data_IF_733351385715
#
_entry.id   IF_733351385715
#
_cell.length_a   1.000
_cell.length_b   1.000
_cell.length_c   1.000
_cell.angle_alpha   90.00
_cell.angle_beta   90.00
_cell.angle_gamma   90.00
#
_symmetry.space_group_name_H-M   'P 1'
#
loop_
_entity.id
_entity.type
_entity.pdbx_description
1 polymer ?
#
# COMPACT_ATOMS: atom_id res chain seq x y z
N UNK A 1 -12.22 8.81 -31.18
CA UNK A 1 -11.76 10.11 -30.39
C UNK A 1 -12.71 10.12 -28.37
N UNK A 2 -11.36 8.58 -28.30
CA UNK A 2 -11.91 7.81 -27.42
C UNK A 2 -11.46 8.39 -26.03
N UNK A 3 -12.41 7.70 -25.04
CA UNK A 3 -11.73 9.00 -23.38
C UNK A 3 -11.07 8.23 -22.92
N UNK A 4 -9.94 8.81 -22.04
CA UNK A 4 -9.61 8.29 -21.05
C UNK A 4 -10.11 8.69 -19.74
N UNK A 5 -11.27 7.83 -19.25
CA UNK A 5 -11.30 7.39 -18.17
C UNK A 5 -10.70 6.40 -17.47
N UNK A 6 -9.56 6.90 -17.12
CA UNK A 6 -8.54 5.90 -16.10
C UNK A 6 -8.93 6.02 -14.32
N UNK A 7 -9.42 4.95 -14.14
CA UNK A 7 -10.31 4.62 -13.00
C UNK A 7 -8.85 4.50 -12.06
N UNK A 8 -8.39 5.27 -11.26
CA UNK A 8 -7.25 5.70 -10.42
C UNK A 8 -7.98 4.70 -8.91
N UNK A 9 -6.69 3.33 -9.02
CA UNK A 9 -7.20 2.20 -7.96
C UNK A 9 -6.81 2.96 -6.77
N UNK A 10 -6.86 3.82 -5.68
CA UNK A 10 -6.32 4.06 -4.52
C UNK A 10 -6.26 2.88 -3.48
N UNK A 11 -5.07 2.04 -3.96
CA UNK A 11 -4.38 1.01 -3.07
C UNK A 11 -4.31 1.29 -1.49
N UNK A 12 -5.30 1.84 -0.51
CA UNK A 12 -5.15 1.87 0.87
C UNK A 12 -4.53 1.20 1.67
N UNK A 13 -2.99 0.50 1.48
CA UNK A 13 -2.23 -0.02 2.61
C UNK A 13 -2.58 0.55 4.03
N UNK A 14 -3.07 -0.38 4.91
CA UNK A 14 -3.78 -0.60 6.51
C UNK A 14 -2.00 -0.78 7.27
N UNK A 15 -1.23 0.57 7.77
CA UNK A 15 -0.21 0.49 8.35
C UNK A 15 -0.53 0.26 9.87
N UNK A 16 -0.37 -1.12 10.67
CA UNK A 16 -0.75 -1.31 11.72
C UNK A 16 0.13 -0.46 12.85
N UNK A 17 -0.60 -0.07 14.01
CA UNK A 17 0.20 0.65 14.86
C UNK A 17 1.12 0.39 16.01
N UNK A 18 2.27 0.69 16.02
CA UNK A 18 3.22 0.40 16.72
C UNK A 18 2.40 1.10 18.26
N UNK A 19 2.69 0.02 19.51
CA UNK A 19 2.59 0.50 20.79
C UNK A 19 4.24 0.95 21.44
N UNK A 20 3.74 2.60 22.08
CA UNK A 20 4.61 3.12 22.57
C UNK A 20 3.46 3.32 24.02
N UNK A 21 4.60 3.26 25.20
CA UNK A 21 3.63 3.65 26.57
C UNK A 21 3.56 4.29 27.01
N UNK A 22 2.53 4.53 28.43
CA UNK A 22 2.08 5.21 28.80
C UNK A 22 2.79 5.82 29.99
N UNK A 23 2.88 7.31 30.52
CA UNK A 23 2.89 7.43 31.60
C UNK A 23 3.02 9.06 31.75
N UNK A 24 1.75 9.83 32.07
CA UNK A 24 1.82 11.20 32.84
C UNK A 24 0.37 11.55 33.42
N UNK A 25 0.07 11.01 34.64
CA UNK A 25 -0.64 11.93 35.95
C UNK A 25 -1.89 12.95 35.23
N UNK A 26 -2.95 13.29 36.21
CA UNK A 26 -3.51 12.99 37.02
C UNK A 26 -5.56 14.15 37.06
N UNK A 27 -6.30 13.47 36.81
CA UNK A 27 -7.22 14.10 37.74
C UNK A 27 -8.55 13.30 38.17
N UNK A 28 -9.19 13.29 39.51
CA UNK A 28 -9.62 12.88 40.17
C UNK A 28 -11.57 13.72 39.99
N UNK A 29 -12.66 12.77 40.06
CA UNK A 29 -13.70 12.73 40.52
C UNK A 29 -14.62 11.92 40.45
N UNK A 30 -14.99 11.14 41.12
CA UNK A 30 -16.44 10.83 42.54
C UNK A 30 -17.70 10.80 41.57
N UNK A 31 -18.28 9.80 41.69
CA UNK A 31 -19.74 9.27 41.96
C UNK A 31 -20.14 7.95 42.83
N UNK A 32 -19.91 7.83 43.72
CA UNK A 32 -21.20 7.28 44.53
C UNK A 32 -21.85 6.09 44.55
N UNK A 33 -21.85 5.24 45.81
CA UNK A 33 -22.34 3.71 45.65
C UNK A 33 -23.93 3.85 46.19
N UNK A 34 -24.87 3.21 46.11
CA UNK A 34 -25.83 2.85 46.95
C UNK A 34 -26.84 1.83 45.70
N UNK A 35 -27.36 0.62 46.48
CA UNK A 35 -28.07 -0.25 47.40
C UNK A 35 -27.89 -1.34 47.47
N UNK A 36 -27.89 -2.96 48.20
CA UNK A 36 -29.08 -3.53 48.04
C UNK A 36 -29.85 -3.81 49.14
N UNK A 37 -30.86 -4.64 49.06
CA UNK A 37 -31.05 -5.69 49.72
C UNK A 37 -31.73 -7.16 48.67
N UNK A 38 -31.84 -8.14 49.19
CA UNK A 38 -32.02 -9.30 49.05
C UNK A 38 -33.16 -10.20 48.76
N UNK A 39 -33.53 -11.02 48.08
CA UNK A 39 -34.51 -11.79 48.03
C UNK A 39 -34.10 -13.70 47.53
N UNK A 40 -34.77 -14.76 48.56
CA UNK A 40 -34.50 -15.75 48.48
C UNK A 40 -35.54 -16.46 47.49
N UNK A 41 -35.03 -17.58 46.80
CA UNK A 41 -35.59 -18.88 46.75
C UNK A 41 -35.43 -20.49 45.81
N UNK A 42 -35.02 -21.34 46.61
CA UNK A 42 -34.59 -22.72 46.21
C UNK A 42 -35.01 -23.11 45.32
N UNK A 43 -34.69 -24.08 44.36
CA UNK A 43 -34.81 -25.19 43.09
C UNK A 43 -33.79 -26.09 42.98
N UNK A 44 -34.01 -27.30 42.73
CA UNK A 44 -33.44 -28.41 42.67
C UNK A 44 -33.34 -28.83 41.38
N UNK A 45 -32.01 -29.48 40.65
CA UNK A 45 -32.00 -30.46 39.54
C UNK A 45 -30.54 -30.69 38.97
N UNK A 46 -30.70 -32.23 39.26
CA UNK A 46 -29.50 -32.95 38.84
C UNK A 46 -29.10 -33.16 37.69
N UNK A 47 -28.18 -33.84 37.20
CA UNK A 47 -27.88 -34.54 36.18
C UNK A 47 -26.73 -34.44 34.94
N UNK A 48 -25.63 -35.08 35.04
CA UNK A 48 -24.93 -35.77 34.21
C UNK A 48 -23.45 -34.91 33.46
N UNK A 49 -22.46 -34.89 33.67
CA UNK A 49 -20.68 -35.09 33.39
C UNK A 49 -21.24 -35.43 31.55
N UNK A 50 -21.19 -34.77 30.67
CA UNK A 50 -20.57 -35.23 29.78
C UNK A 50 -19.11 -35.00 29.04
N UNK A 51 -18.11 -35.73 29.40
CA UNK A 51 -17.26 -36.27 28.50
C UNK A 51 -16.76 -35.59 27.40
N UNK A 52 -15.39 -34.94 27.57
CA UNK A 52 -14.42 -34.68 26.43
C UNK A 52 -14.88 -35.21 25.20
N UNK A 53 -14.76 -34.54 23.87
CA UNK A 53 -14.65 -35.40 22.75
C UNK A 53 -12.88 -34.15 22.28
N UNK A 54 -12.02 -34.63 22.24
CA UNK A 54 -10.25 -34.42 21.71
C UNK A 54 -10.83 -34.69 20.36
N UNK A 55 -11.27 -34.12 19.03
CA UNK A 55 -11.20 -34.17 17.69
C UNK A 55 -10.48 -33.09 17.29
N UNK A 56 -9.56 -33.26 16.71
CA UNK A 56 -9.01 -32.65 15.76
C UNK A 56 -8.99 -31.39 15.33
N UNK A 57 -7.48 -30.25 16.27
CA UNK A 57 -7.12 -29.27 15.38
C UNK A 57 -6.73 -29.76 13.84
N UNK A 58 -7.55 -30.33 13.00
CA UNK A 58 -6.94 -30.46 11.45
C UNK A 58 -7.33 -29.14 11.31
N UNK A 59 -5.73 -28.29 11.32
CA UNK A 59 -6.25 -27.05 10.94
C UNK A 59 -6.56 -26.76 9.18
N UNK A 60 -7.64 -26.16 8.88
CA UNK A 60 -7.53 -26.31 7.48
C UNK A 60 -6.39 -25.44 6.93
N UNK A 61 -5.27 -26.15 6.71
CA UNK A 61 -4.45 -25.90 5.27
C UNK A 61 -5.79 -24.82 4.50
N UNK A 62 -5.87 -23.92 4.36
CA UNK A 62 -6.69 -23.10 3.42
C UNK A 62 -5.59 -23.49 2.59
N UNK A 63 -6.11 -24.07 1.11
CA UNK A 63 -5.45 -24.13 -0.05
C UNK A 63 -4.65 -22.93 -0.41
N UNK A 64 -3.20 -22.94 0.41
CA UNK A 64 -2.77 -21.95 -0.52
C UNK A 64 -2.69 -21.62 -1.76
N UNK A 65 -3.50 -20.64 -2.50
CA UNK A 65 -3.62 -20.39 -4.14
C UNK A 65 -2.01 -20.58 -4.59
N UNK A 66 -1.70 -21.82 -5.28
CA UNK A 66 -0.55 -21.77 -5.49
C UNK A 66 -0.44 -20.82 -6.84
N UNK A 67 -0.24 -19.77 -7.37
CA UNK A 67 -0.02 -19.62 -8.14
C UNK A 67 0.91 -20.38 -9.62
N UNK A 68 0.15 -20.38 -10.47
CA UNK A 68 1.28 -20.94 -11.95
C UNK A 68 2.60 -20.72 -11.66
N UNK A 69 3.90 -21.41 -12.09
CA UNK A 69 4.74 -20.99 -12.09
C UNK A 69 4.41 -20.11 -13.62
N UNK A 70 5.64 -18.84 -12.95
CA UNK A 70 5.41 -17.77 -13.90
C UNK A 70 6.82 -17.62 -14.97
N UNK A 71 7.06 -16.61 -16.01
CA UNK A 71 8.35 -17.00 -16.90
C UNK A 71 9.51 -16.16 -16.36
N UNK A 72 8.38 -14.93 -15.63
CA UNK A 72 9.81 -14.35 -14.66
C UNK A 72 9.70 -14.69 -12.73
N UNK A 73 11.23 -14.40 -12.94
CA UNK A 73 11.26 -14.07 -10.88
C UNK A 73 10.53 -12.90 -10.42
N UNK A 74 10.21 -11.60 -11.03
CA UNK A 74 10.03 -10.63 -10.68
C UNK A 74 9.18 -9.97 -11.63
N UNK A 75 7.81 -9.36 -11.27
CA UNK A 75 7.18 -8.34 -11.91
C UNK A 75 7.33 -6.88 -11.13
N UNK A 76 7.72 -5.51 -12.21
CA UNK A 76 7.99 -4.46 -11.63
C UNK A 76 6.88 -3.42 -12.17
N UNK A 77 5.92 -3.40 -11.21
CA UNK A 77 4.87 -2.62 -11.42
C UNK A 77 5.18 -1.09 -11.20
N UNK A 78 5.01 -0.35 -12.16
CA UNK A 78 5.01 0.92 -12.39
C UNK A 78 3.47 1.83 -13.02
N UNK A 79 3.85 3.08 -12.44
CA UNK A 79 2.34 4.13 -12.59
C UNK A 79 2.72 5.32 -12.34
N UNK A 80 2.81 5.95 -13.70
CA UNK A 80 3.62 7.65 -13.21
C UNK A 80 2.15 8.12 -12.98
N UNK A 81 2.75 9.48 -12.06
CA UNK A 81 1.91 10.60 -11.96
C UNK A 81 2.42 11.74 -13.01
N UNK A 82 2.08 12.56 -13.15
CA UNK A 82 2.23 13.79 -14.19
C UNK A 82 2.02 15.04 -14.44
N UNK A 83 2.51 16.21 -14.58
CA UNK A 83 1.50 17.19 -14.69
C UNK A 83 1.06 17.36 -15.53
N UNK A 84 -0.38 17.93 -15.35
CA UNK A 84 -1.43 17.99 -16.22
C UNK A 84 -2.48 19.01 -15.73
N UNK A 85 -3.49 19.36 -16.52
CA UNK A 85 -4.47 20.92 -16.83
C UNK A 85 -5.73 20.02 -18.03
N UNK A 86 -6.29 20.85 -17.91
CA UNK A 86 -7.93 21.25 -18.46
C UNK A 86 -7.68 22.77 -18.90
N UNK A 87 -7.43 22.83 -20.55
CA UNK A 87 -6.90 21.62 -21.45
C UNK A 87 -5.55 21.39 -21.12
N UNK A 88 -4.81 20.29 -21.67
CA UNK A 88 -3.55 19.31 -21.28
C UNK A 88 -2.55 20.39 -21.67
N UNK A 89 -1.80 20.26 -20.72
CA UNK A 89 -0.40 20.68 -20.62
C UNK A 89 0.53 20.29 -21.25
N UNK A 90 1.78 21.11 -22.33
CA UNK A 90 3.10 20.32 -22.66
C UNK A 90 3.87 21.01 -22.74
N UNK A 91 5.15 20.58 -22.14
CA UNK A 91 4.98 19.20 -21.95
C UNK A 91 4.52 18.39 -20.97
N UNK A 92 3.83 17.10 -20.36
CA UNK A 92 3.75 16.75 -19.24
C UNK A 92 4.99 16.37 -18.84
N UNK A 93 5.38 16.17 -17.56
CA UNK A 93 6.61 15.65 -16.56
C UNK A 93 6.08 14.42 -15.54
N UNK A 94 6.92 13.54 -15.66
CA UNK A 94 6.75 13.07 -14.25
C UNK A 94 6.81 13.58 -12.91
N UNK A 95 6.19 13.29 -12.32
CA UNK A 95 5.61 14.37 -10.63
C UNK A 95 5.96 13.18 -9.59
N UNK A 96 6.05 11.79 -10.28
CA UNK A 96 5.87 10.42 -9.17
C UNK A 96 6.40 9.36 -9.91
N UNK A 97 6.91 8.66 -8.98
CA UNK A 97 8.09 7.47 -10.32
C UNK A 97 7.58 6.05 -8.77
N UNK A 98 6.67 5.37 -8.64
CA UNK A 98 6.46 4.65 -7.93
C UNK A 98 7.10 3.12 -8.81
N UNK A 99 7.77 2.23 -8.19
CA UNK A 99 8.12 1.22 -8.73
C UNK A 99 7.96 -0.15 -7.38
N UNK A 100 7.12 -1.26 -7.48
CA UNK A 100 6.83 -2.36 -6.44
C UNK A 100 7.37 -3.14 -7.31
N UNK A 101 8.42 -4.07 -6.68
CA UNK A 101 8.95 -5.59 -6.93
C UNK A 101 8.33 -6.30 -6.30
N UNK A 102 7.50 -7.08 -7.26
CA UNK A 102 6.79 -8.57 -6.96
C UNK A 102 7.49 -9.51 -7.04
N UNK A 103 7.09 -10.50 -5.94
CA UNK A 103 7.54 -11.81 -6.07
C UNK A 103 6.74 -12.41 -7.23
N UNK A 104 7.55 -13.14 -8.68
CA UNK A 104 6.84 -14.13 -9.76
C UNK A 104 5.87 -14.64 -9.39
N UNK A 105 6.68 -16.01 -7.92
CA UNK A 105 5.01 -16.94 -7.62
C UNK A 105 4.03 -16.44 -6.94
N UNK A 106 4.95 -15.71 -5.33
CA UNK A 106 3.89 -15.71 -4.59
C UNK A 106 2.69 -14.00 -4.63
N UNK A 107 2.82 -13.26 -5.81
CA UNK A 107 2.69 -11.94 -6.29
C UNK A 107 2.66 -11.06 -5.39
N UNK A 108 3.75 -11.34 -4.18
CA UNK A 108 3.94 -10.22 -2.79
C UNK A 108 4.90 -9.06 -2.94
N UNK A 109 4.87 -8.00 -2.98
CA UNK A 109 5.30 -6.81 -2.74
C UNK A 109 6.57 -7.30 -1.77
N UNK A 110 7.68 -7.42 -2.12
CA UNK A 110 8.94 -7.73 -1.56
C UNK A 110 10.26 -5.95 -0.94
N UNK A 111 9.98 -5.43 -2.56
CA UNK A 111 10.50 -3.88 -2.75
C UNK A 111 9.64 -3.03 -2.85
N UNK A 112 10.35 -2.01 -2.97
CA UNK A 112 9.10 -1.21 -2.93
C UNK A 112 10.41 0.22 -3.30
N UNK A 113 10.43 0.75 -4.78
CA UNK A 113 11.15 2.09 -4.98
C UNK A 113 9.80 3.45 -4.91
N UNK A 114 10.02 4.62 -4.69
CA UNK A 114 9.15 5.61 -4.53
C UNK A 114 9.76 7.04 -4.50
N UNK A 115 9.83 7.35 -5.32
CA UNK A 115 10.17 9.10 -5.52
C UNK A 115 9.33 9.61 -5.87
N UNK A 116 8.88 11.22 -5.40
CA UNK A 116 8.50 12.37 -6.10
C UNK A 116 9.67 12.68 -7.02
N UNK A 117 9.18 13.97 -7.91
CA UNK A 117 10.13 14.28 -9.04
C UNK A 117 9.98 15.88 -8.72
N UNK A 118 10.61 16.45 -8.96
CA UNK A 118 10.67 17.78 -9.55
C UNK A 118 9.98 18.17 -10.74
N UNK A 119 9.25 18.93 -11.56
CA UNK A 119 9.06 19.19 -12.82
C UNK A 119 9.81 20.35 -12.75
N UNK A 120 10.00 21.16 -14.21
CA UNK A 120 10.92 21.75 -14.75
C UNK A 120 10.57 22.77 -15.55
N UNK A 121 9.63 22.48 -16.40
CA UNK A 121 9.50 23.29 -17.25
C UNK A 121 7.68 23.52 -16.93
N UNK A 122 7.13 23.28 -16.11
CA UNK A 122 5.71 23.33 -15.53
C UNK A 122 6.00 23.43 -13.94
N UNK A 123 6.84 24.10 -12.75
CA UNK A 123 7.28 23.53 -11.41
C UNK A 123 5.75 23.60 -10.97
N UNK A 124 4.95 24.48 -11.30
CA UNK A 124 3.79 24.93 -10.50
C UNK A 124 2.53 23.86 -10.77
N UNK A 125 2.59 22.91 -9.92
CA UNK A 125 1.40 21.75 -9.84
C UNK A 125 -0.16 22.50 -10.14
N UNK A 126 -0.90 22.39 -11.29
CA UNK A 126 -1.99 22.95 -11.16
C UNK A 126 -3.25 22.16 -10.45
N UNK A 127 -4.17 23.07 -10.08
CA UNK A 127 -5.35 22.68 -9.23
C UNK A 127 -6.08 21.49 -9.52
N UNK A 128 -6.35 21.18 -11.08
CA UNK A 128 -6.64 19.95 -11.23
C UNK A 128 -5.83 18.83 -11.55
N UNK A 129 -4.67 18.86 -11.44
CA UNK A 129 -3.20 17.75 -11.09
C UNK A 129 -3.27 17.37 -9.84
N UNK A 130 -3.50 18.47 -8.77
CA UNK A 130 -3.45 17.95 -7.26
C UNK A 130 -4.91 17.27 -7.16
N UNK A 131 -6.15 18.10 -6.97
CA UNK A 131 -7.38 16.96 -7.32
C UNK A 131 -7.18 16.01 -7.74
N UNK A 132 -6.50 15.34 -9.13
CA UNK A 132 -6.55 13.75 -9.92
C UNK A 132 -5.65 13.27 -9.03
N UNK A 133 -4.51 13.83 -8.89
CA UNK A 133 -3.19 13.04 -8.56
C UNK A 133 -2.94 12.87 -6.57
N UNK A 134 -3.90 13.75 -6.11
CA UNK A 134 -3.51 13.99 -4.35
C UNK A 134 -2.03 14.50 -4.42
N UNK A 135 -1.01 14.76 -5.47
CA UNK A 135 0.02 15.95 -5.14
C UNK A 135 -0.02 16.69 -4.89
N UNK A 136 0.55 17.63 -3.62
CA UNK A 136 0.73 18.65 -3.42
C UNK A 136 1.78 19.45 -4.00
N UNK A 137 2.11 20.42 -3.74
CA UNK A 137 3.23 21.47 -4.46
C UNK A 137 4.63 21.10 -3.49
N UNK A 138 4.15 21.27 -1.99
CA UNK A 138 5.37 20.58 -1.40
C UNK A 138 5.66 19.16 -1.04
N UNK A 139 5.38 18.37 -2.00
CA UNK A 139 5.95 17.21 -2.50
C UNK A 139 6.49 17.30 -3.38
N UNK A 140 6.70 17.66 -4.20
CA UNK A 140 7.59 17.90 -5.38
C UNK A 140 8.51 18.86 -5.14
N UNK A 141 8.41 20.43 -4.47
CA UNK A 141 9.35 20.90 -4.26
C UNK A 141 10.59 21.04 -3.86
N UNK A 142 12.32 20.75 -3.93
CA UNK A 142 13.26 20.36 -3.55
C UNK A 142 13.54 19.14 -3.83
N UNK A 143 12.32 18.10 -4.65
CA UNK A 143 13.06 17.16 -4.85
C UNK A 143 13.59 16.89 -5.93
N UNK A 144 14.43 15.51 -6.55
CA UNK A 144 15.37 15.65 -7.70
C UNK A 144 14.95 15.82 -8.92
N UNK A 145 15.24 16.23 -10.28
CA UNK A 145 15.32 15.85 -11.38
C UNK A 145 14.88 14.65 -11.47
N UNK A 146 13.76 14.36 -12.38
CA UNK A 146 13.73 13.28 -13.22
C UNK A 146 14.83 12.60 -13.80
N UNK A 147 16.64 13.18 -14.23
CA UNK A 147 17.44 12.11 -14.28
C UNK A 147 17.53 11.53 -13.14
N UNK A 148 18.10 12.70 -11.82
CA UNK A 148 18.52 12.01 -10.72
C UNK A 148 17.43 10.54 -10.23
N UNK A 149 16.01 10.74 -10.40
CA UNK A 149 15.48 9.61 -9.96
C UNK A 149 15.58 8.59 -10.87
N UNK A 150 15.98 8.78 -12.30
CA UNK A 150 16.50 7.54 -13.06
C UNK A 150 17.63 6.95 -12.50
N UNK A 151 18.78 7.29 -12.46
CA UNK A 151 20.16 7.29 -11.79
C UNK A 151 19.68 6.49 -10.55
N UNK A 152 18.89 6.61 -9.30
CA UNK A 152 18.18 6.54 -8.18
C UNK A 152 17.81 5.15 -8.35
N UNK A 153 16.97 4.92 -9.28
CA UNK A 153 15.97 3.58 -10.31
C UNK A 153 17.12 2.89 -10.39
N UNK A 154 18.34 3.15 -10.89
CA UNK A 154 19.30 2.00 -11.63
C UNK A 154 20.31 1.34 -10.13
N UNK A 155 20.37 2.64 -9.33
CA UNK A 155 21.14 1.92 -8.04
C UNK A 155 20.18 1.34 -7.38
N UNK A 156 18.71 1.34 -7.23
CA UNK A 156 17.78 0.42 -6.67
C UNK A 156 17.55 -0.75 -7.47
N UNK A 157 18.14 -0.94 -8.52
CA UNK A 157 17.58 -2.67 -9.75
C UNK A 157 18.77 -2.70 -9.40
N UNK A 158 20.03 -2.34 -9.22
CA UNK A 158 21.27 -2.98 -9.06
C UNK A 158 20.89 -3.89 -7.39
N UNK A 159 20.84 -2.72 -6.64
CA UNK A 159 20.81 -3.29 -4.87
C UNK A 159 19.74 -4.48 -4.94
N UNK A 160 19.01 -4.57 -5.44
CA UNK A 160 17.56 -5.39 -5.88
C UNK A 160 17.90 -6.63 -6.77
N UNK A 161 19.23 -6.80 -6.60
CA UNK A 161 19.44 -7.68 -7.95
C UNK A 161 18.94 -8.22 -8.81
N UNK A 162 18.31 -7.13 -9.66
CA UNK A 162 17.42 -6.91 -10.70
C UNK A 162 18.45 -6.53 -12.57
N UNK A 163 18.98 -6.41 -11.93
CA UNK A 163 20.43 -6.14 -13.28
C UNK A 163 21.36 -7.23 -13.43
N UNK A 164 21.08 -8.31 -12.56
CA UNK A 164 21.56 -9.54 -12.90
C UNK A 164 21.20 -10.40 -13.78
N UNK A 165 22.16 -11.14 -15.04
CA UNK A 165 21.38 -11.53 -16.26
C UNK A 165 21.21 -12.67 -15.77
N UNK A 166 21.13 -13.69 -14.76
CA UNK A 166 20.05 -14.92 -14.49
C UNK A 166 18.80 -14.66 -13.83
N UNK A 167 18.70 -12.97 -13.32
CA UNK A 167 17.57 -12.95 -12.60
C UNK A 167 16.28 -12.33 -14.31
N UNK A 168 15.15 -12.77 -14.22
CA UNK A 168 14.30 -12.20 -15.36
C UNK A 168 13.38 -11.42 -14.41
N UNK A 169 13.43 -10.04 -15.02
CA UNK A 169 12.11 -9.47 -14.43
C UNK A 169 11.78 -8.60 -15.71
N UNK A 170 10.23 -8.36 -15.12
CA UNK A 170 9.34 -7.59 -16.35
C UNK A 170 8.96 -6.47 -16.01
N UNK A 171 8.56 -5.08 -16.23
CA UNK A 171 7.89 -4.26 -16.04
C UNK A 171 6.01 -4.63 -15.96
N UNK A 172 5.18 -3.83 -15.51
CA UNK A 172 3.79 -4.24 -15.42
C UNK A 172 3.03 -2.51 -15.35
N UNK A 173 2.17 -2.22 -16.17
CA UNK A 173 1.69 -0.80 -16.52
C UNK A 173 0.56 -0.96 -16.65
N UNK A 174 -0.28 -0.05 -16.08
CA UNK A 174 -2.00 -0.15 -16.35
C UNK A 174 -2.41 0.87 -17.47
N UNK A 175 -1.70 -0.27 -18.70
CA UNK A 175 -1.86 0.23 -19.89
C UNK A 175 -0.52 1.12 -20.92
N UNK A 176 -0.58 1.49 -22.03
CA UNK A 176 1.13 1.54 -22.69
C UNK A 176 0.90 2.73 -22.44
N UNK A 177 0.50 4.57 -21.77
CA UNK A 177 0.75 5.36 -21.54
C UNK A 177 2.39 5.97 -21.05
N UNK A 178 2.57 5.16 -20.07
CA UNK A 178 3.79 4.94 -19.12
C UNK A 178 4.95 4.92 -19.70
N UNK A 179 5.37 3.92 -20.58
CA UNK A 179 6.50 3.34 -21.21
C UNK A 179 6.46 3.70 -22.74
N UNK A 180 5.28 3.97 -23.35
CA UNK A 180 5.37 4.02 -24.43
C UNK A 180 5.66 5.49 -25.45
N UNK A 181 4.84 6.45 -24.37
CA UNK A 181 4.42 8.12 -24.62
C UNK A 181 5.25 8.90 -23.59
N UNK A 182 5.72 8.50 -22.15
CA UNK A 182 6.25 9.59 -21.70
C UNK A 182 7.35 9.35 -21.71
#
# INVERSE_FOLDING_TARGET
VSDASGCSMIVLLHTGAAKFPQNLLPRARQAVCSLVPAGVLKGYGSIVSRKLASHGFGASMAAMSSFPPQRYHYFLVLDFEATCDKPQIHPQEIIEFPILKLNGRTMEIESTFHMYVQPVVHPQLTPFCTELTGIIQGMVDGQPSLQQVLERVDEWMAKEGLLDPSVKSIFVTCGDWDLKVM
#
